data_IF_475880844997
#
_entry.id   IF_475880844997
#
_cell.length_a   1.000
_cell.length_b   1.000
_cell.length_c   1.000
_cell.angle_alpha   90.00
_cell.angle_beta   90.00
_cell.angle_gamma   90.00
#
_symmetry.space_group_name_H-M   'P 1'
#
loop_
_entity.id
_entity.type
_entity.pdbx_description
1 polymer ?
#
# COMPACT_ATOMS: atom_id res chain seq x y z
N UNK A 1 1.32 8.91 -30.15
CA UNK A 1 1.17 8.05 -28.91
C UNK A 1 0.42 6.85 -28.60
N UNK A 2 1.19 6.05 -28.43
CA UNK A 2 0.71 4.85 -27.37
C UNK A 2 -0.19 5.16 -26.12
N UNK A 3 -1.55 4.57 -26.78
CA UNK A 3 -2.30 4.22 -25.74
C UNK A 3 -2.10 4.20 -24.48
N UNK A 4 -1.65 4.15 -23.12
CA UNK A 4 -1.11 3.57 -22.53
C UNK A 4 -2.65 2.45 -21.99
N UNK A 5 -2.17 1.24 -21.85
CA UNK A 5 -2.91 -0.27 -21.26
C UNK A 5 -3.11 0.52 -20.01
N UNK A 6 -4.77 0.69 -19.56
CA UNK A 6 -5.12 0.79 -17.76
C UNK A 6 -4.50 -0.16 -17.55
N UNK A 7 -4.11 0.42 -16.40
CA UNK A 7 -3.22 -0.72 -15.29
C UNK A 7 -3.54 -1.37 -14.09
N UNK A 8 -5.12 -1.58 -14.42
CA UNK A 8 -6.08 -1.86 -13.29
C UNK A 8 -7.22 -3.02 -13.59
N UNK A 9 -8.17 -3.73 -13.14
CA UNK A 9 -9.34 -4.40 -13.49
C UNK A 9 -10.64 -3.16 -12.69
N UNK A 10 -11.42 -3.20 -13.58
CA UNK A 10 -12.58 -2.62 -13.76
C UNK A 10 -13.03 -3.16 -12.58
N UNK A 11 -13.31 -4.23 -12.22
CA UNK A 11 -14.29 -5.45 -10.94
C UNK A 11 -13.63 -5.14 -9.91
N UNK A 12 -12.11 -4.62 -9.69
CA UNK A 12 -11.65 -4.32 -8.43
C UNK A 12 -11.78 -2.77 -8.09
N UNK A 13 -11.62 -1.88 -9.07
CA UNK A 13 -12.01 -0.65 -8.54
C UNK A 13 -13.52 -0.14 -8.18
N UNK A 14 -14.44 -1.02 -8.88
CA UNK A 14 -16.13 -1.14 -8.64
C UNK A 14 -15.72 -1.38 -6.83
N UNK A 15 -15.62 -2.75 -6.60
CA UNK A 15 -14.99 -3.06 -5.27
C UNK A 15 -15.26 -2.21 -4.40
N UNK A 16 -13.54 -1.73 -4.32
CA UNK A 16 -13.34 -0.51 -3.84
C UNK A 16 -14.22 0.92 -3.60
N UNK A 17 -14.82 0.78 -4.93
CA UNK A 17 -16.02 2.26 -4.85
C UNK A 17 -17.17 1.74 -4.13
N UNK A 18 -17.33 0.84 -3.82
CA UNK A 18 -18.72 0.27 -2.97
C UNK A 18 -18.76 0.22 -1.48
N UNK A 19 -17.69 0.14 -0.83
CA UNK A 19 -17.45 -0.32 0.47
C UNK A 19 -16.99 1.17 1.01
N UNK A 20 -17.56 2.08 0.45
CA UNK A 20 -16.99 3.44 0.92
C UNK A 20 -17.47 3.99 2.28
N UNK A 21 -18.55 3.83 2.76
CA UNK A 21 -19.57 4.24 3.80
C UNK A 21 -18.68 3.62 5.35
N UNK A 22 -17.90 2.83 5.59
CA UNK A 22 -17.37 2.25 6.80
C UNK A 22 -15.68 1.93 6.68
N UNK A 23 -15.40 2.64 6.01
CA UNK A 23 -13.65 2.63 5.96
C UNK A 23 -13.24 3.31 7.29
N UNK A 24 -13.81 3.98 7.95
CA UNK A 24 -13.09 4.27 8.97
C UNK A 24 -13.85 3.74 10.36
N UNK A 25 -14.83 3.04 10.31
CA UNK A 25 -15.55 2.20 11.11
C UNK A 25 -14.29 1.26 11.60
N UNK A 26 -13.78 0.76 12.85
CA UNK A 26 -12.50 -0.04 13.58
C UNK A 26 -13.45 -1.15 13.66
N UNK A 27 -14.44 -1.32 13.35
CA UNK A 27 -15.40 -2.91 13.31
C UNK A 27 -15.76 -3.34 12.27
N UNK A 28 -15.73 -2.20 11.03
CA UNK A 28 -16.06 -2.61 9.97
C UNK A 28 -15.41 -3.27 8.98
N UNK A 29 -15.29 -3.89 7.51
CA UNK A 29 -15.02 -4.06 6.26
C UNK A 29 -13.60 -4.16 6.64
N UNK A 30 -12.67 -2.90 6.54
CA UNK A 30 -11.16 -2.70 6.86
C UNK A 30 -10.62 -2.25 8.61
N UNK A 31 -11.13 -3.33 9.34
CA UNK A 31 -10.89 -3.69 10.44
C UNK A 31 -9.27 -4.22 10.33
N UNK A 32 -9.23 -5.14 9.34
CA UNK A 32 -7.62 -5.65 9.00
C UNK A 32 -6.65 -4.27 9.02
N UNK A 33 -6.97 -3.24 8.31
CA UNK A 33 -6.43 -2.25 7.91
C UNK A 33 -6.33 -1.49 9.08
N UNK A 34 -6.93 -1.33 9.44
CA UNK A 34 -6.99 -0.65 10.97
C UNK A 34 -6.00 -0.99 11.79
N UNK A 35 -6.03 -2.73 12.34
CA UNK A 35 -5.18 -2.95 12.96
C UNK A 35 -3.59 -2.97 12.39
N UNK A 36 -3.33 -3.44 11.35
CA UNK A 36 -2.21 -3.53 10.40
C UNK A 36 -1.50 -2.29 10.52
N UNK A 37 -2.46 -1.13 10.47
CA UNK A 37 -1.26 0.34 9.64
C UNK A 37 -0.55 0.88 11.23
N UNK A 38 -0.94 0.86 12.25
CA UNK A 38 0.18 0.92 13.47
C UNK A 38 1.29 0.23 13.38
N UNK A 39 1.30 -1.18 12.78
CA UNK A 39 2.89 -1.54 12.14
C UNK A 39 3.30 -1.41 11.37
N UNK A 40 3.10 -0.79 10.07
CA UNK A 40 3.06 -0.04 8.64
C UNK A 40 3.96 1.07 9.12
N UNK A 41 3.34 2.07 9.24
CA UNK A 41 3.35 2.92 10.37
C UNK A 41 4.79 3.09 11.02
N UNK A 42 4.95 2.50 12.10
CA UNK A 42 6.36 2.07 12.71
C UNK A 42 7.19 1.34 12.19
N UNK A 43 7.14 0.26 11.31
CA UNK A 43 8.12 -0.35 10.12
C UNK A 43 8.93 1.36 9.08
N UNK A 44 7.97 2.02 8.89
CA UNK A 44 8.47 3.33 8.00
C UNK A 44 9.51 4.20 8.99
N UNK A 45 8.46 4.51 9.99
CA UNK A 45 9.51 5.25 10.92
C UNK A 45 11.07 4.99 11.39
N UNK A 46 11.05 3.76 11.87
CA UNK A 46 12.46 2.93 12.21
C UNK A 46 13.37 2.85 10.95
N UNK A 47 13.30 3.32 9.82
CA UNK A 47 13.68 3.11 8.37
C UNK A 47 14.08 4.52 8.41
N UNK A 48 13.08 5.45 8.21
CA UNK A 48 12.87 6.86 7.63
C UNK A 48 12.65 7.90 8.42
N UNK A 49 13.58 8.98 9.03
CA UNK A 49 13.04 9.90 9.63
C UNK A 49 12.11 10.83 8.76
N UNK A 50 10.99 11.25 9.03
CA UNK A 50 9.39 11.48 8.54
C UNK A 50 9.67 12.90 8.61
N UNK A 51 10.16 13.60 9.27
CA UNK A 51 10.40 15.25 9.36
C UNK A 51 10.87 15.96 8.25
N UNK A 52 10.03 16.42 7.88
CA UNK A 52 10.44 17.67 6.85
C UNK A 52 10.31 17.12 5.33
N UNK A 53 9.90 16.12 5.29
CA UNK A 53 9.92 14.94 3.88
C UNK A 53 8.49 14.99 2.86
N UNK A 54 8.59 14.68 1.65
CA UNK A 54 7.25 14.91 1.19
C UNK A 54 7.01 13.63 0.90
N UNK A 55 6.13 13.03 1.17
CA UNK A 55 5.64 11.42 1.19
C UNK A 55 4.31 11.40 -0.36
N UNK A 56 3.96 10.03 -0.61
CA UNK A 56 3.53 9.84 -1.69
C UNK A 56 3.23 8.46 -0.84
N UNK A 57 1.69 8.52 -0.95
CA UNK A 57 0.93 7.23 -0.53
C UNK A 57 0.08 6.53 -1.63
N UNK A 58 0.18 5.57 -2.36
CA UNK A 58 0.59 4.98 -3.71
C UNK A 58 -1.13 3.86 -3.42
N UNK A 59 -2.35 4.28 -3.88
CA UNK A 59 -3.41 3.10 -3.45
C UNK A 59 -3.85 3.19 -2.04
N UNK A 60 -3.80 4.76 -1.88
CA UNK A 60 -4.37 5.57 -0.43
C UNK A 60 -5.96 4.90 0.27
N UNK A 61 -6.53 4.62 -0.67
CA UNK A 61 -7.35 4.11 -0.32
C UNK A 61 -8.54 5.27 0.52
N UNK A 62 -9.31 5.24 1.48
CA UNK A 62 -9.86 5.91 2.66
C UNK A 62 -8.69 6.78 3.26
N UNK A 63 -7.23 6.22 2.87
CA UNK A 63 -6.44 7.75 3.59
C UNK A 63 -5.71 7.26 5.28
N UNK A 64 -5.96 5.80 5.74
CA UNK A 64 -5.37 5.48 6.72
C UNK A 64 -3.74 5.55 7.18
N UNK A 65 -3.35 5.68 6.16
CA UNK A 65 -1.91 5.37 6.21
C UNK A 65 -1.38 6.51 5.96
N UNK A 66 -1.66 7.40 5.16
CA UNK A 66 -1.93 8.78 4.50
C UNK A 66 -2.04 9.82 5.53
N UNK A 67 -2.81 9.45 6.44
CA UNK A 67 -3.18 10.28 8.05
C UNK A 67 -2.03 10.36 8.58
N UNK A 68 -1.77 8.65 8.84
CA UNK A 68 -0.77 8.35 9.99
C UNK A 68 0.44 9.26 9.70
N UNK A 69 0.93 8.98 8.16
CA UNK A 69 2.24 9.37 7.22
C UNK A 69 2.18 10.87 8.10
N UNK A 70 1.23 11.94 7.73
CA UNK A 70 0.67 13.54 7.71
C UNK A 70 1.00 13.49 9.10
N UNK A 71 0.81 12.83 10.33
CA UNK A 71 1.31 13.46 11.74
C UNK A 71 2.62 13.74 11.82
N UNK A 72 3.75 13.17 11.13
CA UNK A 72 5.08 13.59 10.88
C UNK A 72 5.68 14.03 9.66
N UNK A 73 5.21 13.76 8.39
CA UNK A 73 6.01 14.64 7.15
C UNK A 73 5.33 15.81 6.68
N UNK A 74 6.03 16.62 6.33
CA UNK A 74 5.89 17.84 6.19
C UNK A 74 4.97 17.31 4.96
N UNK A 75 4.53 16.96 4.17
CA UNK A 75 3.35 17.05 2.82
C UNK A 75 2.98 15.77 3.28
N UNK A 76 2.12 14.55 2.60
CA UNK A 76 1.71 13.73 2.07
C UNK A 76 0.48 13.88 1.09
N UNK A 77 1.14 13.15 0.08
CA UNK A 77 0.19 13.40 -1.49
C UNK A 77 -0.54 11.59 -1.23
N UNK A 78 -1.63 11.75 -1.31
CA UNK A 78 -2.35 10.40 -1.47
C UNK A 78 -3.20 10.44 -2.89
N UNK A 79 -3.13 9.24 -3.40
CA UNK A 79 -3.46 8.84 -4.64
C UNK A 79 -3.91 7.31 -4.37
N UNK A 80 -5.21 7.35 -5.65
CA UNK A 80 -5.99 6.30 -5.59
C UNK A 80 -6.73 6.71 -6.94
N UNK A 81 -7.25 5.49 -7.68
CA UNK A 81 -8.17 5.61 -9.17
C UNK A 81 -9.94 5.86 -7.92
N UNK A 82 -10.07 4.91 -7.26
CA UNK A 82 -11.70 4.80 -6.66
C UNK A 82 -11.79 6.16 -5.77
N UNK A 83 -12.41 7.14 -6.80
CA UNK A 83 -13.20 8.27 -6.54
C UNK A 83 -14.01 8.46 -5.11
N UNK A 84 -14.86 7.60 -4.64
CA UNK A 84 -15.31 7.25 -3.61
C UNK A 84 -14.57 7.22 -1.93
N UNK A 85 -13.83 6.54 -2.44
CA UNK A 85 -12.68 6.20 -1.33
C UNK A 85 -11.84 7.18 -1.05
N UNK A 86 -11.55 8.10 -2.18
CA UNK A 86 -10.53 9.66 -2.01
C UNK A 86 -11.59 10.69 -1.39
N UNK A 87 -13.09 10.73 -1.59
CA UNK A 87 -14.05 11.14 -0.79
C UNK A 87 -13.97 11.09 0.45
N UNK A 88 -14.06 9.49 1.13
CA UNK A 88 -13.99 9.19 2.33
C UNK A 88 -12.41 10.18 2.68
N UNK A 89 -11.71 9.99 2.16
CA UNK A 89 -10.07 10.35 3.06
C UNK A 89 -10.36 11.79 3.42
N UNK A 90 -10.57 12.71 2.34
CA UNK A 90 -11.09 14.08 2.34
C UNK A 90 -11.59 14.71 3.49
N UNK A 91 -12.88 14.05 3.69
CA UNK A 91 -14.02 14.28 4.75
C UNK A 91 -13.18 13.66 5.98
N UNK A 92 -12.69 12.80 6.27
CA UNK A 92 -11.55 12.29 7.45
C UNK A 92 -10.87 12.93 7.93
N UNK A 93 -9.64 13.16 6.82
CA UNK A 93 -8.71 14.28 6.75
C UNK A 93 -8.39 15.57 8.04
N UNK A 94 -9.91 16.08 7.10
CA UNK A 94 -10.52 17.70 7.72
C UNK A 94 -11.21 17.44 8.64
N UNK A 95 -11.85 16.10 9.47
CA UNK A 95 -12.28 16.10 10.50
C UNK A 95 -11.01 15.93 11.69
N UNK A 96 -10.14 15.33 11.54
CA UNK A 96 -8.93 14.88 12.22
C UNK A 96 -8.17 16.21 12.21
N UNK A 97 -8.58 17.34 11.53
CA UNK A 97 -7.92 18.74 11.35
C UNK A 97 -6.16 18.58 10.77
N UNK A 98 -6.12 17.92 9.65
CA UNK A 98 -5.10 17.49 9.03
C UNK A 98 -4.70 18.41 7.53
N UNK A 99 -4.22 19.14 7.66
CA UNK A 99 -4.12 20.66 6.71
C UNK A 99 -2.69 20.31 5.93
N UNK A 100 -1.79 19.54 6.06
CA UNK A 100 -0.83 18.74 5.27
C UNK A 100 -0.70 17.59 4.30
N UNK A 101 -2.37 17.19 4.03
CA UNK A 101 -2.33 16.10 3.02
C UNK A 101 -3.14 17.08 1.75
N UNK A 102 -2.96 15.91 0.47
CA UNK A 102 -3.52 16.27 -0.75
C UNK A 102 -3.90 14.99 -1.07
N UNK A 103 -5.27 14.78 -1.39
CA UNK A 103 -5.39 13.86 -2.09
C UNK A 103 -5.80 14.43 -4.01
N UNK A 104 -5.36 12.84 -5.08
CA UNK A 104 -5.93 12.94 -6.66
C UNK A 104 -5.99 11.82 -6.85
N UNK A 105 -7.40 11.52 -7.31
CA UNK A 105 -7.70 10.81 -8.41
C UNK A 105 -6.74 10.75 -9.52
N UNK A 106 -6.05 9.44 -9.22
CA UNK A 106 -4.81 9.73 -10.24
C UNK A 106 -4.40 8.22 -10.55
N UNK A 107 -3.88 7.74 -11.73
CA UNK A 107 -2.81 6.41 -12.09
C UNK A 107 -1.50 6.43 -11.31
N UNK A 108 -0.54 5.79 -10.42
CA UNK A 108 0.62 5.52 -10.76
C UNK A 108 1.48 6.43 -11.13
N UNK A 109 1.37 5.77 -12.57
CA UNK A 109 1.67 5.88 -14.10
C UNK A 109 1.65 7.47 -13.98
N UNK A 110 0.51 8.37 -14.86
CA UNK A 110 0.27 9.42 -14.81
C UNK A 110 0.60 10.52 -13.71
N UNK A 111 0.64 9.68 -12.57
CA UNK A 111 1.03 10.71 -11.37
C UNK A 111 2.43 10.97 -11.35
N UNK A 112 3.41 10.05 -10.80
CA UNK A 112 4.59 10.02 -10.98
C UNK A 112 5.18 10.31 -12.43
N UNK A 113 4.65 10.19 -13.89
CA UNK A 113 5.23 11.17 -14.97
C UNK A 113 5.03 12.46 -14.67
N UNK A 114 4.46 12.74 -14.03
CA UNK A 114 4.00 14.70 -13.75
C UNK A 114 5.00 14.75 -12.78
N UNK A 115 5.21 13.89 -12.05
CA UNK A 115 6.05 14.92 -10.49
C UNK A 115 7.09 13.94 -10.26
N UNK A 116 8.09 13.46 -11.45
CA UNK A 116 9.47 12.88 -11.67
C UNK A 116 10.48 13.63 -10.68
N UNK A 117 11.22 12.88 -9.87
CA UNK A 117 12.05 12.79 -8.33
C UNK A 117 11.19 13.70 -7.26
N UNK A 118 10.21 13.88 -7.26
CA UNK A 118 9.06 15.05 -6.27
C UNK A 118 9.56 14.33 -4.81
N UNK A 119 9.39 13.32 -4.19
CA UNK A 119 8.97 12.32 -3.18
C UNK A 119 10.56 12.05 -2.55
N UNK A 120 10.65 12.39 -1.46
CA UNK A 120 11.43 11.63 -0.17
C UNK A 120 10.97 10.16 -0.09
N UNK A 121 9.86 10.16 0.29
CA UNK A 121 9.27 9.05 0.80
C UNK A 121 8.16 8.37 0.04
N UNK A 122 8.10 7.17 -0.69
CA UNK A 122 6.74 6.44 -1.47
C UNK A 122 6.32 5.15 -0.62
N UNK A 123 4.95 5.10 -0.21
CA UNK A 123 4.35 4.10 0.07
C UNK A 123 3.40 3.49 -0.89
N UNK A 124 3.40 2.52 -0.78
CA UNK A 124 2.83 1.10 -1.82
C UNK A 124 1.77 0.00 -1.11
N UNK A 125 1.06 0.31 -0.18
CA UNK A 125 0.77 -1.19 0.83
C UNK A 125 -0.59 -1.65 0.56
N UNK A 126 -0.43 -3.01 0.02
CA UNK A 126 -1.44 -4.07 -0.05
C UNK A 126 -2.24 -3.76 -1.73
N UNK A 127 -1.42 -3.51 -2.86
CA UNK A 127 -1.94 -2.54 -3.84
C UNK A 127 -1.23 -3.31 -4.88
N UNK A 128 -0.08 -3.53 -4.83
CA UNK A 128 0.31 -4.52 -5.99
C UNK A 128 -0.28 -5.86 -7.07
N UNK A 129 -1.07 -6.54 -5.90
CA UNK A 129 -1.70 -7.52 -6.03
C UNK A 129 -3.02 -7.63 -6.72
N UNK A 130 -4.01 -6.27 -6.40
CA UNK A 130 -4.86 -5.82 -7.07
C UNK A 130 -5.00 -4.99 -8.74
N UNK A 131 -3.37 -5.25 -9.19
CA UNK A 131 -3.22 -4.63 -10.46
C UNK A 131 -2.77 -5.62 -11.51
N UNK A 132 -3.12 -5.91 -13.18
CA UNK A 132 -2.72 -6.41 -14.12
C UNK A 132 -1.23 -6.43 -14.39
N UNK A 133 -0.09 -5.48 -14.21
CA UNK A 133 0.81 -5.51 -14.24
C UNK A 133 1.42 -4.94 -12.81
N UNK A 134 2.09 -4.91 -11.90
CA UNK A 134 2.65 -4.74 -10.76
C UNK A 134 4.25 -4.32 -11.17
N UNK A 135 4.63 -4.97 -11.88
CA UNK A 135 6.14 -4.61 -12.60
C UNK A 135 5.92 -3.04 -12.77
N UNK A 136 5.22 -2.59 -13.60
CA UNK A 136 4.77 -1.30 -14.03
C UNK A 136 4.77 -0.38 -13.11
N UNK A 137 3.90 -0.78 -11.80
CA UNK A 137 3.64 -0.03 -10.86
C UNK A 137 4.95 0.50 -10.11
N UNK A 138 6.01 -0.88 -9.78
CA UNK A 138 7.04 -0.52 -8.99
C UNK A 138 7.99 0.14 -9.91
N UNK A 139 8.13 0.34 -11.50
CA UNK A 139 8.68 1.63 -12.06
C UNK A 139 8.14 2.81 -12.21
N UNK A 140 6.99 3.21 -11.74
CA UNK A 140 6.59 4.48 -11.70
C UNK A 140 7.03 4.78 -10.50
N UNK A 141 6.73 4.22 -9.26
CA UNK A 141 6.83 4.18 -8.96
C UNK A 141 8.63 5.06 -7.91
N UNK A 142 9.33 4.39 -8.70
CA UNK A 142 10.60 4.45 -8.66
C UNK A 142 10.74 6.12 -9.30
N UNK A 143 10.20 6.13 -10.38
CA UNK A 143 10.20 7.33 -11.05
C UNK A 143 9.72 8.76 -10.37
N UNK A 144 8.87 8.75 -9.62
CA UNK A 144 8.35 9.57 -8.59
C UNK A 144 9.33 9.66 -7.24
N UNK A 145 10.21 9.35 -7.34
CA UNK A 145 10.70 9.14 -5.83
C UNK A 145 12.66 10.03 -6.24
N UNK A 146 13.02 10.66 -5.56
CA UNK A 146 14.22 11.53 -5.46
C UNK A 146 15.43 10.19 -5.25
N UNK A 147 16.71 10.93 -6.15
CA UNK A 147 17.49 9.88 -5.84
C UNK A 147 17.93 9.64 -4.46
N UNK A 148 18.50 8.83 -3.61
CA UNK A 148 18.38 8.10 -2.12
C UNK A 148 17.10 8.55 -1.34
N UNK A 149 16.12 8.38 -2.01
CA UNK A 149 14.54 8.36 -1.25
C UNK A 149 14.44 6.81 -1.40
N UNK A 150 13.36 6.91 -0.09
CA UNK A 150 12.82 5.78 0.34
C UNK A 150 11.86 5.24 -0.44
N UNK A 151 11.45 3.45 -0.66
CA UNK A 151 9.96 3.72 -1.11
C UNK A 151 9.72 1.76 -0.30
N UNK A 152 8.84 1.62 0.18
CA UNK A 152 7.86 0.59 0.78
C UNK A 152 6.78 -0.15 0.52
N UNK A 153 6.76 -1.24 0.30
CA UNK A 153 5.95 -2.31 -0.39
C UNK A 153 5.45 -3.00 0.39
N UNK A 154 4.22 -3.30 0.42
CA UNK A 154 3.48 -4.47 1.26
C UNK A 154 2.57 -5.51 0.14
N UNK A 155 2.70 -6.41 0.22
CA UNK A 155 1.76 -7.47 -0.23
C UNK A 155 1.50 -9.16 0.22
N UNK A 156 0.81 -9.60 0.04
CA UNK A 156 1.46 -11.13 0.03
C UNK A 156 1.56 -11.76 -0.85
N UNK A 157 2.64 -13.20 0.02
CA UNK A 157 3.68 -13.91 -0.86
C UNK A 157 2.79 -15.17 -1.28
N UNK A 158 3.30 -15.22 -2.56
CA UNK A 158 2.40 -16.34 -3.37
C UNK A 158 2.69 -18.02 -2.89
N UNK A 159 2.32 -18.28 -2.14
CA UNK A 159 2.96 -20.00 -1.59
C UNK A 159 1.41 -20.69 -1.40
N UNK A 160 1.24 -21.94 -1.16
CA UNK A 160 0.04 -22.43 -0.71
C UNK A 160 0.09 -22.51 0.77
N UNK A 161 0.51 -21.83 1.08
CA UNK A 161 0.88 -21.91 2.80
C UNK A 161 -0.07 -20.30 3.24
N UNK A 162 0.55 -18.91 2.23
CA UNK A 162 -0.52 -17.71 2.13
C UNK A 162 -1.76 -18.02 1.44
N UNK A 163 -2.20 -19.03 0.80
CA UNK A 163 -2.87 -19.19 0.14
C UNK A 163 -4.62 -19.69 1.45
N UNK A 164 -3.70 -20.75 2.19
CA UNK A 164 -4.50 -21.40 3.50
C UNK A 164 -4.21 -20.49 4.40
N UNK A 165 -3.59 -19.70 4.52
CA UNK A 165 -3.78 -19.13 5.79
C UNK A 165 -4.48 -17.34 5.58
N UNK A 166 -4.05 -16.57 4.11
CA UNK A 166 -4.43 -15.32 3.67
C UNK A 166 -5.92 -15.55 3.30
N UNK A 167 -6.46 -16.31 2.17
CA UNK A 167 -7.60 -16.52 1.53
C UNK A 167 -8.41 -17.74 2.36
N UNK A 168 -8.03 -18.75 2.91
CA UNK A 168 -9.12 -19.74 3.28
C UNK A 168 -9.34 -18.91 5.16
N UNK A 169 -7.87 -18.64 5.69
CA UNK A 169 -8.17 -18.23 6.89
C UNK A 169 -8.68 -17.06 7.17
N UNK A 170 -8.13 -16.12 7.15
CA UNK A 170 -8.88 -14.87 6.43
C UNK A 170 -10.16 -14.38 5.84
N UNK A 171 -10.24 -15.06 5.05
CA UNK A 171 -11.51 -14.70 4.73
C UNK A 171 -12.78 -15.57 4.84
N UNK A 172 -13.06 -16.69 4.78
CA UNK A 172 -13.73 -18.21 5.03
C UNK A 172 -13.81 -18.16 6.34
N UNK A 173 -12.57 -18.54 7.53
CA UNK A 173 -13.03 -18.88 9.05
C UNK A 173 -13.12 -17.49 10.20
N UNK A 174 -12.17 -16.70 9.48
CA UNK A 174 -11.88 -15.61 10.45
C UNK A 174 -12.60 -14.02 10.16
N UNK A 175 -12.84 -14.35 8.81
CA UNK A 175 -14.17 -13.15 8.58
C UNK A 175 -13.44 -11.67 8.26
N UNK A 176 -12.20 -11.82 8.62
CA UNK A 176 -11.18 -10.64 8.98
C UNK A 176 -11.47 -9.99 7.19
N UNK A 177 -11.42 -10.67 6.11
CA UNK A 177 -11.49 -9.46 4.50
C UNK A 177 -12.68 -10.31 4.16
N UNK A 178 -13.46 -9.57 3.16
CA UNK A 178 -14.49 -9.80 2.38
C UNK A 178 -14.14 -11.19 1.16
N UNK A 179 -15.15 -11.71 0.82
CA UNK A 179 -14.85 -13.33 -0.03
C UNK A 179 -14.28 -12.67 -1.12
N UNK A 180 -13.23 -13.42 -1.43
CA UNK A 180 -13.23 -13.51 -2.99
C UNK A 180 -11.97 -11.59 -3.26
N UNK A 181 -11.42 -11.33 -2.31
CA UNK A 181 -10.40 -10.27 -1.72
C UNK A 181 -9.03 -10.74 -2.72
N UNK A 182 -8.80 -12.07 -2.78
CA UNK A 182 -7.48 -12.09 -3.11
C UNK A 182 -7.58 -13.24 -4.34
N UNK A 183 -6.69 -13.05 -5.25
CA UNK A 183 -6.96 -14.34 -6.24
C UNK A 183 -5.35 -15.02 -6.19
N UNK A 184 -4.92 -16.30 -5.82
CA UNK A 184 -4.00 -16.57 -5.56
C UNK A 184 -2.97 -16.45 -6.92
N UNK A 185 -3.33 -16.07 -8.45
CA UNK A 185 -1.93 -16.06 -9.43
C UNK A 185 -1.77 -14.59 -9.29
N UNK A 186 -2.16 -13.43 -8.36
CA UNK A 186 -1.99 -12.04 -8.32
C UNK A 186 -1.23 -11.84 -7.06
N UNK A 187 -0.72 -13.02 -6.60
CA UNK A 187 0.21 -12.91 -5.13
C UNK A 187 1.27 -12.97 -5.83
N UNK A 188 2.40 -12.13 -4.92
CA UNK A 188 3.65 -11.58 -5.43
C UNK A 188 4.44 -12.72 -4.58
N UNK A 189 5.85 -13.19 -5.28
CA UNK A 189 6.74 -13.06 -4.25
C UNK A 189 7.67 -12.53 -4.15
N UNK A 190 8.52 -12.46 -2.84
CA UNK A 190 9.83 -11.36 -2.45
C UNK A 190 9.96 -11.49 -3.56
N UNK A 191 11.13 -12.35 -4.21
CA UNK A 191 11.97 -12.35 -5.52
C UNK A 191 11.60 -11.49 -6.61
N UNK A 192 10.29 -12.07 -7.07
CA UNK A 192 9.63 -11.27 -7.92
C UNK A 192 9.77 -9.64 -7.69
N UNK A 193 9.24 -9.08 -6.40
CA UNK A 193 9.32 -7.59 -6.34
C UNK A 193 10.58 -7.21 -5.98
N UNK A 194 11.13 -8.11 -5.40
CA UNK A 194 12.65 -7.67 -5.53
C UNK A 194 13.48 -7.31 -7.22
N UNK A 195 13.63 -8.23 -8.38
CA UNK A 195 13.65 -8.02 -9.48
C UNK A 195 12.99 -7.44 -10.10
N UNK A 196 12.18 -6.75 -10.07
CA UNK A 196 11.15 -5.31 -10.30
C UNK A 196 12.01 -3.72 -10.07
N UNK A 197 12.02 -4.23 -8.74
CA UNK A 197 12.71 -2.85 -7.86
C UNK A 197 14.30 -2.79 -8.62
N UNK A 198 14.95 -3.87 -8.76
CA UNK A 198 16.41 -3.76 -9.09
C UNK A 198 16.31 -3.13 -10.62
N UNK A 199 15.40 -3.39 -11.37
CA UNK A 199 15.08 -2.81 -13.02
C UNK A 199 14.74 -1.52 -12.92
N UNK A 200 13.95 -1.22 -11.69
CA UNK A 200 13.89 0.11 -11.68
C UNK A 200 14.88 1.08 -10.86
N UNK A 201 15.92 0.52 -10.40
CA UNK A 201 16.93 0.92 -9.77
C UNK A 201 16.87 1.39 -8.37
N UNK A 202 16.53 0.50 -7.82
CA UNK A 202 15.84 0.62 -6.57
C UNK A 202 16.60 -0.87 -5.59
N UNK A 203 17.32 -0.08 -4.75
CA UNK A 203 18.43 -1.33 -3.88
C UNK A 203 17.15 -1.34 -2.27
N UNK A 204 17.48 -2.84 -2.38
CA UNK A 204 16.67 -3.86 -1.14
C UNK A 204 17.76 -3.18 0.07
N UNK A 205 16.84 -2.76 1.02
CA UNK A 205 17.15 -2.17 2.39
C UNK A 205 16.73 -3.34 3.23
N UNK A 206 16.09 -3.70 3.37
CA UNK A 206 15.33 -4.77 4.73
C UNK A 206 14.17 -5.12 4.08
N UNK A 207 13.38 -7.01 4.21
CA UNK A 207 12.76 -7.88 4.05
C UNK A 207 12.01 -8.16 5.46
N UNK A 208 10.95 -7.96 5.81
CA UNK A 208 10.36 -8.54 6.65
C UNK A 208 9.56 -8.88 6.42
N UNK A 209 8.97 -10.14 7.72
CA UNK A 209 7.59 -10.66 7.27
C UNK A 209 6.23 -9.43 8.48
N UNK A 210 5.52 -10.18 8.17
CA UNK A 210 4.08 -9.79 8.99
C UNK A 210 3.40 -10.97 9.58
N UNK A 211 3.70 -11.06 10.23
CA UNK A 211 2.28 -12.17 11.83
C UNK A 211 1.63 -11.71 12.19
N UNK A 212 0.16 -12.45 11.95
CA UNK A 212 -1.04 -11.99 13.04
C UNK A 212 -1.18 -13.30 13.99
N UNK A 213 -1.44 -12.64 15.36
CA UNK A 213 -1.87 -13.43 15.93
C UNK A 213 -3.05 -13.78 16.65
N UNK A 214 -3.78 -14.65 16.17
CA UNK A 214 -5.57 -14.69 16.43
C UNK A 214 -6.05 -14.71 17.47
N UNK A 215 -4.98 -15.07 18.58
CA UNK A 215 -5.30 -15.59 20.26
C UNK A 215 -5.88 -13.62 20.89
N UNK A 216 -4.96 -12.50 20.67
CA UNK A 216 -4.82 -11.58 21.39
C UNK A 216 -5.06 -10.34 19.86
N UNK A 217 -5.05 -10.63 18.24
CA UNK A 217 -6.13 -10.05 17.38
C UNK A 217 -4.75 -8.66 17.24
N UNK A 218 -3.52 -9.56 17.47
CA UNK A 218 -2.27 -8.30 16.79
C UNK A 218 -1.38 -8.90 15.90
N UNK A 219 -1.10 -7.58 15.34
CA UNK A 219 0.09 -7.65 13.91
C UNK A 219 1.31 -7.42 14.51
N UNK A 220 2.06 -8.28 13.99
CA UNK A 220 3.81 -7.96 14.11
C UNK A 220 4.80 -8.57 13.53
N UNK A 221 5.85 -7.20 13.54
CA UNK A 221 6.74 -8.08 12.83
C UNK A 221 7.74 -9.22 12.97
N UNK A 222 8.25 -10.19 11.74
CA UNK A 222 8.99 -11.56 11.81
C UNK A 222 10.04 -11.54 10.92
N UNK A 223 10.52 -12.47 10.80
CA UNK A 223 11.31 -13.50 10.03
C UNK A 223 10.57 -13.93 9.13
N UNK A 224 9.46 -14.57 9.35
CA UNK A 224 8.82 -15.70 8.48
C UNK A 224 8.02 -14.28 7.60
N UNK A 225 8.25 -14.16 6.06
CA UNK A 225 8.09 -13.78 4.77
C UNK A 225 6.79 -14.78 4.17
N UNK A 226 6.69 -15.89 4.87
CA UNK A 226 6.11 -16.87 3.86
C UNK A 226 4.30 -16.69 3.64
N UNK A 227 4.09 -15.44 4.78
CA UNK A 227 2.43 -15.36 4.19
C UNK A 227 2.32 -13.37 3.89
N UNK A 228 2.46 -12.14 4.83
CA UNK A 228 2.77 -11.50 4.15
C UNK A 228 3.66 -10.86 4.57
N UNK A 229 4.09 -9.82 4.13
CA UNK A 229 5.73 -9.24 4.15
C UNK A 229 5.65 -7.40 3.50
N UNK A 230 6.56 -6.72 4.39
CA UNK A 230 7.06 -5.43 3.89
C UNK A 230 8.77 -5.34 3.26
N UNK A 231 8.61 -4.62 2.61
CA UNK A 231 9.78 -4.72 1.51
C UNK A 231 10.08 -3.34 1.55
N UNK A 232 11.13 -2.83 2.35
CA UNK A 232 12.25 -0.97 2.05
C UNK A 232 13.14 -1.13 0.84
N UNK A 233 13.05 -0.35 0.16
CA UNK A 233 14.19 -0.07 -0.77
C UNK A 233 14.67 1.27 -0.62
N UNK A 234 15.80 1.52 -1.05
CA UNK A 234 16.12 2.87 -1.66
C UNK A 234 16.64 3.46 -2.95
N UNK A 235 16.13 4.19 -3.52
CA UNK A 235 16.60 4.08 -4.99
C UNK A 235 17.63 4.94 -5.45
N UNK A 236 18.95 4.50 -6.38
CA UNK A 236 19.99 4.12 -6.53
C UNK A 236 20.35 5.06 -7.12
#
# INVERSE_FOLDING_TARGET
>A
MKKSSVNFYQEELNKFNKITDHWWDPKGDFYSLHMLNPLRFNYIKQHTELQTKKCLDVGCGGGILTESLATRASVVTGIDLAENALSVAEKHSTTSNLQNINYEQSSVEDHCEKNESEYDVLTCMEMLEHVPNPEQIVMACSLGVKQGGHLYFSTINRNLKSFLMAIVGAEYILKLLPKGTHEYDQLIKPSELDQWARKADLKLIDLSGVSYNPINETFKLSRDVSVNYMMHFIKG
#
